data_IF_543542441074
#
_entry.id   IF_543542441074
#
_cell.length_a   1.000
_cell.length_b   1.000
_cell.length_c   1.000
_cell.angle_alpha   90.00
_cell.angle_beta   90.00
_cell.angle_gamma   90.00
#
_symmetry.space_group_name_H-M   'P 1'
#
loop_
_entity.id
_entity.type
_entity.pdbx_description
1 polymer ?
#
# COMPACT_ATOMS: atom_id res chain seq x y z
N UNK A 1 0.14 6.79 -8.42
CA UNK A 1 1.32 5.89 -9.19
C UNK A 1 2.35 7.51 -8.10
N UNK A 2 2.56 8.27 -8.55
CA UNK A 2 4.12 9.28 -8.11
C UNK A 2 3.79 9.45 -6.19
N UNK A 3 2.91 9.35 -5.57
CA UNK A 3 2.28 9.43 -4.23
C UNK A 3 3.09 8.06 -3.70
N UNK A 4 2.72 7.29 -4.72
CA UNK A 4 3.30 5.52 -4.60
C UNK A 4 4.39 5.86 -4.41
N UNK A 5 5.54 6.09 -5.55
CA UNK A 5 6.66 6.03 -5.50
C UNK A 5 7.53 6.61 -4.44
N UNK A 6 6.97 7.73 -3.57
CA UNK A 6 7.24 8.18 -2.79
C UNK A 6 7.51 7.45 -1.04
N UNK A 7 6.16 6.62 -1.01
CA UNK A 7 5.75 5.91 -0.35
C UNK A 7 6.76 4.69 -0.20
N UNK A 8 7.26 3.84 -1.13
CA UNK A 8 8.07 2.83 -1.82
C UNK A 8 9.62 2.89 -1.42
N UNK A 9 10.09 4.46 -1.63
CA UNK A 9 11.27 4.98 -1.64
C UNK A 9 11.74 4.84 -0.21
N UNK A 10 10.86 5.15 0.82
CA UNK A 10 10.93 4.82 2.52
C UNK A 10 11.37 3.81 2.54
N UNK A 11 10.90 2.30 2.72
CA UNK A 11 10.54 1.08 2.45
C UNK A 11 11.36 0.45 1.99
N UNK A 12 11.84 0.85 0.80
CA UNK A 12 13.18 -0.28 -0.16
C UNK A 12 14.61 0.04 0.10
N UNK A 13 14.92 1.86 0.27
CA UNK A 13 15.66 2.45 1.25
C UNK A 13 16.22 2.10 2.57
N UNK A 14 15.30 1.83 3.05
CA UNK A 14 15.61 1.86 4.76
C UNK A 14 16.73 1.06 5.19
N UNK A 15 17.15 0.41 4.20
CA UNK A 15 17.92 -0.52 4.69
C UNK A 15 19.06 0.22 4.22
N UNK A 16 19.46 1.41 3.58
CA UNK A 16 20.46 2.01 3.57
C UNK A 16 20.62 3.06 4.43
N UNK A 17 19.53 4.01 4.66
CA UNK A 17 19.23 5.21 5.60
C UNK A 17 19.04 4.61 6.96
N UNK A 18 18.68 3.57 7.52
CA UNK A 18 18.48 3.39 8.76
C UNK A 18 19.14 3.83 10.07
N UNK A 19 20.40 3.14 10.41
CA UNK A 19 21.60 3.67 10.47
C UNK A 19 21.80 5.36 10.77
N UNK A 20 21.30 5.97 9.53
CA UNK A 20 21.55 7.45 9.64
C UNK A 20 20.68 8.38 10.34
N UNK A 21 19.79 7.71 10.69
CA UNK A 21 18.81 8.42 11.45
C UNK A 21 18.38 7.75 12.96
N UNK A 22 18.53 6.67 13.26
CA UNK A 22 18.41 5.65 14.28
C UNK A 22 19.96 4.86 14.46
N UNK A 23 20.94 5.31 14.49
CA UNK A 23 22.19 4.74 15.38
C UNK A 23 21.86 3.73 16.35
N UNK A 24 22.43 2.33 16.04
CA UNK A 24 22.38 1.32 17.28
C UNK A 24 23.29 0.46 16.64
N UNK A 25 23.46 -0.80 17.71
CA UNK A 25 24.49 -1.75 17.42
C UNK A 25 23.68 -2.60 16.82
N UNK A 26 22.83 -3.09 16.17
CA UNK A 26 22.27 -4.36 15.61
C UNK A 26 21.15 -3.78 15.00
N UNK A 27 21.63 -3.48 13.61
CA UNK A 27 20.59 -3.40 12.12
C UNK A 27 19.19 -4.06 12.37
N UNK A 28 19.10 -4.23 13.08
CA UNK A 28 17.28 -5.32 13.27
C UNK A 28 16.86 -3.99 14.04
N UNK A 29 17.28 -3.40 15.25
CA UNK A 29 17.06 -2.53 15.67
C UNK A 29 17.05 -1.15 15.01
N UNK A 30 17.88 -1.08 14.31
CA UNK A 30 17.65 0.23 13.40
C UNK A 30 16.26 0.09 12.23
N UNK A 31 15.85 -1.09 11.45
CA UNK A 31 15.06 -1.11 10.97
C UNK A 31 13.70 -1.43 11.51
N UNK A 32 13.91 -1.54 12.73
CA UNK A 32 12.82 -1.54 13.60
C UNK A 32 11.96 -0.12 14.01
N UNK A 33 13.24 1.11 14.18
CA UNK A 33 13.18 2.41 14.37
C UNK A 33 12.40 2.69 13.17
N UNK A 34 12.46 2.49 11.86
CA UNK A 34 12.26 2.55 10.62
C UNK A 34 10.61 2.55 9.95
N UNK A 35 10.69 1.13 10.36
CA UNK A 35 9.30 0.38 10.46
C UNK A 35 8.61 1.06 11.19
N UNK A 36 8.94 1.45 12.39
CA UNK A 36 7.75 2.49 13.28
C UNK A 36 7.33 3.54 13.37
N UNK A 37 7.95 4.08 12.21
CA UNK A 37 7.86 5.78 11.45
C UNK A 37 7.23 5.19 10.47
N UNK A 38 7.66 4.21 9.55
CA UNK A 38 6.19 4.11 8.64
C UNK A 38 5.10 3.68 8.76
N UNK A 39 4.70 2.99 10.20
CA UNK A 39 3.74 2.66 10.48
C UNK A 39 2.84 3.99 11.18
N UNK A 40 3.65 4.78 11.98
CA UNK A 40 2.82 6.03 12.53
C UNK A 40 2.71 7.23 11.01
N UNK A 41 3.52 6.28 9.61
CA UNK A 41 2.70 7.67 8.51
C UNK A 41 1.57 6.82 8.12
N UNK A 42 1.51 5.18 8.48
CA UNK A 42 0.13 4.85 8.40
C UNK A 42 -1.54 5.05 9.01
N UNK A 43 -0.65 5.29 10.42
CA UNK A 43 -1.71 5.69 11.44
C UNK A 43 -2.22 7.24 11.33
N UNK A 44 -1.94 8.09 9.95
CA UNK A 44 -1.84 8.95 9.70
C UNK A 44 -3.26 9.28 8.38
N UNK A 45 -3.12 8.20 7.73
CA UNK A 45 -4.16 7.71 6.34
C UNK A 45 -5.75 8.52 6.75
N UNK A 46 -6.40 7.55 8.02
CA UNK A 46 -7.53 7.94 8.33
C UNK A 46 -7.63 9.31 8.71
N UNK A 47 -7.02 10.32 9.32
CA UNK A 47 -7.13 11.66 9.40
C UNK A 47 -7.16 12.56 7.95
N UNK A 48 -5.86 11.80 7.29
CA UNK A 48 -6.06 12.39 6.01
C UNK A 48 -7.06 12.26 5.48
N UNK A 49 -7.81 11.12 5.00
CA UNK A 49 -9.09 10.63 4.63
C UNK A 49 -10.30 11.61 4.59
N UNK A 50 -10.18 12.11 6.25
CA UNK A 50 -10.89 12.98 6.73
C UNK A 50 -10.23 14.52 6.04
N UNK A 51 -9.59 14.67 6.36
CA UNK A 51 -8.98 16.26 6.17
C UNK A 51 -9.16 16.48 4.82
N UNK A 52 -8.57 15.91 3.74
CA UNK A 52 -8.53 15.79 2.40
C UNK A 52 -9.79 15.52 2.25
N UNK A 53 -10.50 14.95 2.27
CA UNK A 53 -12.15 14.59 1.95
C UNK A 53 -13.04 15.83 2.08
N UNK A 54 -13.19 16.66 3.48
CA UNK A 54 -13.35 17.70 4.09
C UNK A 54 -13.16 19.09 2.52
N UNK A 55 -11.99 19.24 2.78
CA UNK A 55 -11.04 20.29 1.64
C UNK A 55 -11.72 20.05 0.56
N UNK A 56 -11.95 18.52 -0.13
CA UNK A 56 -12.46 18.47 -1.33
C UNK A 56 -13.73 18.98 -1.59
N UNK A 57 -14.87 18.71 -0.59
CA UNK A 57 -15.88 19.20 -0.63
C UNK A 57 -16.20 20.98 0.02
N UNK A 58 -15.04 21.48 0.27
CA UNK A 58 -15.46 22.86 0.40
C UNK A 58 -14.52 23.73 -1.01
N UNK A 59 -13.33 23.29 -1.32
CA UNK A 59 -12.81 23.49 -2.50
C UNK A 59 -12.52 23.19 -3.89
N UNK A 60 -12.94 21.79 -3.81
CA UNK A 60 -13.35 21.08 -5.22
C UNK A 60 -12.01 20.36 -5.36
N UNK A 61 -12.71 18.96 -5.70
CA UNK A 61 -11.48 17.57 -5.72
C UNK A 61 -9.96 18.02 -6.46
N UNK A 62 -10.11 18.95 -7.52
CA UNK A 62 -8.79 19.46 -7.79
C UNK A 62 -7.93 19.85 -7.01
N UNK A 63 -8.13 20.62 -6.18
CA UNK A 63 -8.04 21.54 -5.08
C UNK A 63 -7.41 20.76 -3.95
N UNK A 64 -7.72 19.74 -3.49
CA UNK A 64 -7.63 18.80 -2.63
C UNK A 64 -6.44 17.80 -3.49
N UNK A 65 -6.72 17.16 -4.51
CA UNK A 65 -5.70 16.33 -5.03
C UNK A 65 -4.52 17.53 -5.31
N UNK A 66 -4.20 18.51 -5.71
CA UNK A 66 -2.98 19.48 -5.72
C UNK A 66 -2.49 19.69 -4.87
N UNK A 67 -2.73 19.57 -3.24
CA UNK A 67 -2.81 19.86 -2.21
C UNK A 67 -1.72 18.56 -1.40
N UNK A 68 -2.77 17.20 -1.67
CA UNK A 68 -2.09 16.15 -1.35
C UNK A 68 -0.71 15.72 -1.79
N UNK A 69 -0.74 15.94 -3.36
CA UNK A 69 0.33 16.14 -4.22
C UNK A 69 1.82 17.01 -3.29
N UNK A 70 1.16 18.29 -3.69
CA UNK A 70 2.12 19.09 -2.72
C UNK A 70 3.04 19.05 -1.60
N UNK A 71 1.94 18.19 -0.79
CA UNK A 71 2.48 17.75 0.72
C UNK A 71 3.38 16.74 0.79
N UNK A 72 3.07 16.01 -0.39
CA UNK A 72 3.97 14.85 -0.52
C UNK A 72 5.13 14.92 -1.28
N UNK A 73 5.21 15.86 -2.15
CA UNK A 73 6.48 16.71 -3.20
C UNK A 73 7.43 17.14 -2.45
N UNK A 74 6.90 17.73 -1.13
CA UNK A 74 7.48 18.64 -0.45
C UNK A 74 8.13 17.53 0.72
N UNK A 75 7.12 16.54 1.30
CA UNK A 75 7.87 16.18 2.42
C UNK A 75 8.85 15.40 1.94
N UNK A 76 8.83 14.65 0.64
CA UNK A 76 10.13 14.00 0.15
C UNK A 76 11.60 15.17 -0.20
N UNK A 77 11.34 16.37 -0.74
CA UNK A 77 12.43 16.84 -0.63
C UNK A 77 12.67 17.30 0.56
N UNK A 78 11.82 17.60 1.59
CA UNK A 78 12.37 17.56 2.99
C UNK A 78 13.52 15.85 4.01
N UNK A 79 12.50 15.11 2.97
CA UNK A 79 13.48 13.89 4.00
C UNK A 79 14.92 14.06 3.11
N UNK A 80 15.10 13.91 1.99
CA UNK A 80 16.40 14.35 1.27
C UNK A 80 17.42 15.42 2.02
N UNK A 81 16.54 16.26 2.28
CA UNK A 81 17.78 17.40 3.33
C UNK A 81 17.79 17.19 4.49
N UNK A 82 17.17 16.06 5.61
CA UNK A 82 17.46 16.12 6.84
C UNK A 82 18.73 15.75 7.22
N UNK A 83 19.17 16.65 7.96
CA UNK A 83 20.64 15.97 8.38
C UNK A 83 20.43 14.64 9.36
N UNK A 84 22.09 13.91 9.13
CA UNK A 84 22.07 12.56 10.27
C UNK A 84 21.49 12.83 11.71
N UNK A 85 21.59 11.65 12.27
CA UNK A 85 21.46 11.68 13.60
C UNK A 85 23.37 12.43 14.53
N UNK A 86 24.23 12.32 13.47
CA UNK A 86 25.57 12.60 14.05
C UNK A 86 25.39 14.14 13.76
N UNK A 87 24.66 14.98 12.93
CA UNK A 87 24.75 15.98 12.73
C UNK A 87 23.91 16.94 13.76
N UNK A 88 22.98 16.17 14.37
CA UNK A 88 21.77 17.34 15.41
C UNK A 88 20.97 16.44 15.62
N UNK A 89 21.67 15.17 16.31
CA UNK A 89 21.34 13.86 17.03
C UNK A 89 19.59 13.82 17.22
N UNK A 90 19.13 13.57 18.37
CA UNK A 90 17.63 13.05 18.21
C UNK A 90 16.57 14.05 17.71
N UNK A 91 16.86 15.16 17.15
CA UNK A 91 16.31 16.05 16.53
C UNK A 91 15.79 15.49 14.77
N UNK A 92 16.65 14.27 14.62
CA UNK A 92 17.09 13.88 12.76
C UNK A 92 15.61 12.84 12.87
N UNK A 93 15.35 12.34 13.65
CA UNK A 93 14.94 10.77 13.68
C UNK A 93 13.52 11.64 14.12
N UNK A 94 12.85 12.98 14.45
CA UNK A 94 12.07 13.47 15.36
C UNK A 94 11.22 14.01 13.58
N UNK A 95 12.23 14.42 13.38
CA UNK A 95 12.02 15.71 12.12
C UNK A 95 11.40 14.95 10.98
N UNK A 96 12.15 13.50 10.95
CA UNK A 96 11.60 12.68 9.63
C UNK A 96 10.26 11.70 10.40
N UNK A 97 10.32 11.63 11.16
CA UNK A 97 8.70 11.13 11.77
C UNK A 97 7.60 12.21 11.83
N UNK A 98 7.99 13.81 12.04
CA UNK A 98 7.18 14.65 11.53
C UNK A 98 6.69 14.83 9.98
N UNK A 99 7.77 14.95 9.52
CA UNK A 99 7.51 14.90 7.61
C UNK A 99 6.64 13.68 7.44
N UNK A 100 7.06 11.99 8.08
CA UNK A 100 6.00 11.06 7.34
C UNK A 100 4.45 11.08 8.05
N UNK A 101 4.27 11.82 9.42
CA UNK A 101 3.11 11.78 9.62
C UNK A 101 2.28 13.27 8.33
N UNK A 102 3.33 13.89 8.27
CA UNK A 102 2.35 14.86 7.29
C UNK A 102 1.73 14.40 5.45
N UNK A 103 3.14 13.62 5.26
CA UNK A 103 3.06 12.69 4.01
C UNK A 103 2.01 11.31 4.21
N UNK A 104 1.27 11.00 5.38
CA UNK A 104 0.76 10.01 5.63
C UNK A 104 -0.76 10.28 5.19
N UNK A 105 -0.84 11.89 5.57
CA UNK A 105 -2.10 12.64 5.48
C UNK A 105 -2.34 12.20 3.76
N UNK A 106 -1.80 12.66 2.99
CA UNK A 106 -1.68 13.07 1.53
C UNK A 106 -2.24 11.57 1.01
N UNK A 107 -1.61 10.63 1.40
CA UNK A 107 -2.10 8.93 0.69
C UNK A 107 -3.69 8.35 1.28
N UNK A 108 -3.82 9.66 2.51
CA UNK A 108 -5.42 8.89 3.08
C UNK A 108 -6.10 8.85 2.09
N UNK A 109 -6.53 9.87 1.02
CA UNK A 109 -7.81 10.04 0.74
C UNK A 109 -7.76 9.83 -0.65
N UNK A 110 -6.28 9.50 -1.37
CA UNK A 110 -6.66 9.11 -2.85
C UNK A 110 -7.15 7.87 -3.01
N UNK A 111 -7.00 6.80 -2.07
CA UNK A 111 -7.26 5.52 -2.66
C UNK A 111 -9.01 5.24 -2.44
N UNK A 112 -10.04 5.48 -1.48
CA UNK A 112 -11.26 5.61 -1.72
C UNK A 112 -11.96 6.27 -2.65
N UNK A 113 -11.11 8.02 -2.92
CA UNK A 113 -11.60 8.54 -3.99
C UNK A 113 -11.08 7.26 -5.31
N UNK A 114 -9.80 6.89 -5.77
CA UNK A 114 -9.45 6.17 -6.98
C UNK A 114 -10.45 4.92 -7.04
N UNK A 115 -10.72 4.28 -5.99
CA UNK A 115 -11.58 2.95 -5.91
C UNK A 115 -12.85 3.11 -6.99
N UNK A 116 -13.28 4.09 -5.92
CA UNK A 116 -14.85 4.72 -6.27
C UNK A 116 -15.14 5.20 -8.05
N UNK A 117 -14.33 6.05 -8.42
CA UNK A 117 -13.67 6.20 -10.15
C UNK A 117 -13.87 5.59 -10.91
N UNK A 118 -13.13 4.42 -10.47
CA UNK A 118 -12.69 3.60 -11.43
C UNK A 118 -13.94 2.39 -11.49
N UNK A 119 -14.89 1.90 -10.46
CA UNK A 119 -15.89 1.62 -10.21
C UNK A 119 -16.76 2.19 -10.80
N UNK A 120 -17.32 3.35 -10.77
CA UNK A 120 -18.09 3.77 -11.79
C UNK A 120 -18.07 4.20 -13.37
N UNK A 121 -16.91 4.49 -13.29
CA UNK A 121 -16.43 4.33 -14.65
C UNK A 121 -16.71 2.87 -15.88
N UNK A 122 -16.02 1.70 -14.83
CA UNK A 122 -16.44 0.68 -15.40
C UNK A 122 -18.06 0.15 -15.95
N UNK A 123 -17.41 0.04 -17.24
CA UNK A 123 -19.07 -0.97 -17.90
C UNK A 123 -19.38 -2.21 -16.92
N UNK A 124 -20.43 -2.72 -16.61
CA UNK A 124 -21.01 -3.40 -15.49
C UNK A 124 -20.59 -4.67 -15.74
N UNK A 125 -19.94 -5.45 -17.47
CA UNK A 125 -19.21 -6.33 -17.60
C UNK A 125 -17.42 -6.53 -17.43
N UNK A 126 -17.17 -5.48 -16.84
CA UNK A 126 -15.65 -5.38 -16.94
C UNK A 126 -15.13 -4.74 -15.58
N UNK A 127 -16.27 -5.03 -14.77
CA UNK A 127 -15.55 -4.06 -13.27
C UNK A 127 -14.58 -4.28 -13.14
N UNK A 128 -13.68 -5.89 -12.38
CA UNK A 128 -13.03 -5.78 -12.51
C UNK A 128 -11.78 -6.14 -12.75
N UNK A 129 -11.26 -5.71 -14.24
CA UNK A 129 -10.70 -5.28 -15.01
C UNK A 129 -10.26 -4.32 -14.85
N UNK A 130 -11.11 -3.05 -14.93
CA UNK A 130 -10.93 -1.77 -14.47
C UNK A 130 -10.31 -1.70 -13.33
N UNK A 131 -10.74 -1.93 -12.23
CA UNK A 131 -10.69 -1.85 -11.06
C UNK A 131 -8.79 -2.59 -10.67
N UNK A 132 -8.87 -3.45 -11.59
CA UNK A 132 -7.56 -3.96 -11.23
C UNK A 132 -6.48 -2.76 -11.69
N UNK A 133 -6.70 -2.15 -12.48
CA UNK A 133 -5.76 -0.85 -12.40
C UNK A 133 -5.02 0.11 -11.82
N UNK A 134 -5.80 -0.05 -10.40
CA UNK A 134 -5.36 1.06 -9.13
C UNK A 134 -4.25 0.26 -8.98
N UNK A 135 -3.75 -0.96 -8.76
CA UNK A 135 -2.98 -2.03 -8.19
C UNK A 135 -1.98 -1.62 -9.31
N UNK A 136 -1.81 -2.04 -10.56
CA UNK A 136 -0.89 -1.65 -11.69
C UNK A 136 0.02 -0.10 -11.00
N UNK A 137 -0.93 0.78 -10.78
CA UNK A 137 -0.16 1.98 -10.28
C UNK A 137 0.40 2.33 -9.38
N UNK A 138 -0.18 1.39 -8.26
CA UNK A 138 0.47 1.27 -6.81
C UNK A 138 1.63 0.72 -7.78
N UNK A 139 1.79 -0.66 -8.05
CA UNK A 139 2.89 -1.59 -7.88
C UNK A 139 4.00 -0.88 -8.89
N UNK A 140 3.56 -0.18 -10.40
CA UNK A 140 4.15 0.85 -11.15
C UNK A 140 5.11 2.07 -9.99
N UNK A 141 4.53 2.45 -9.24
CA UNK A 141 5.20 3.51 -8.27
C UNK A 141 6.46 2.64 -7.06
N UNK A 142 5.82 0.83 -6.68
CA UNK A 142 7.02 0.54 -6.41
C UNK A 142 8.29 0.16 -7.27
N UNK A 143 7.63 -0.64 -8.84
CA UNK A 143 9.16 -0.58 -9.37
C UNK A 143 9.66 0.55 -9.98
N UNK A 144 9.27 1.59 -10.32
CA UNK A 144 10.01 2.66 -10.19
C UNK A 144 11.05 3.15 -8.99
N UNK A 145 10.87 3.17 -7.68
CA UNK A 145 11.42 3.00 -7.17
C UNK A 145 12.41 2.25 -7.23
N UNK A 146 12.10 0.93 -6.75
CA UNK A 146 13.26 -0.18 -7.21
C UNK A 146 13.96 -0.38 -8.39
N UNK A 147 13.71 0.32 -9.32
CA UNK A 147 14.44 0.52 -11.21
C UNK A 147 15.52 1.50 -10.35
N UNK A 148 15.29 2.87 -10.01
CA UNK A 148 16.28 3.95 -9.05
C UNK A 148 17.22 2.93 -8.04
N UNK A 149 16.73 2.24 -7.71
CA UNK A 149 17.51 1.54 -6.23
C UNK A 149 18.63 0.06 -7.46
N UNK A 150 18.18 -0.13 -7.95
CA UNK A 150 19.15 -1.11 -9.03
C UNK A 150 20.02 0.45 -9.87
N UNK A 151 19.41 1.14 -10.31
CA UNK A 151 20.69 2.11 -11.04
C UNK A 151 21.98 2.59 -9.95
N UNK A 152 21.32 3.06 -8.74
CA UNK A 152 22.22 3.87 -8.28
C UNK A 152 22.88 2.40 -7.65
N UNK A 153 22.61 1.43 -7.78
CA UNK A 153 23.21 -0.09 -6.96
C UNK A 153 24.69 -0.69 -8.02
N UNK A 154 24.36 -0.17 -9.32
CA UNK A 154 25.25 -0.47 -10.52
C UNK A 154 26.33 0.39 -10.48
N UNK A 155 26.01 1.89 -10.12
CA UNK A 155 26.95 2.64 -10.45
C UNK A 155 27.86 3.28 -8.74
N UNK A 156 27.09 2.96 -7.97
CA UNK A 156 27.26 3.15 -6.75
C UNK A 156 27.96 2.08 -5.38
N UNK A 157 28.72 2.46 -4.83
CA UNK A 157 29.39 1.41 -3.78
C UNK A 157 28.25 1.33 -2.69
N UNK A 158 27.99 -0.10 -1.99
CA UNK A 158 27.29 0.40 -0.75
C UNK A 158 27.81 1.43 0.59
N UNK A 159 29.03 1.68 0.57
CA UNK A 159 29.23 2.82 1.67
C UNK A 159 28.74 4.20 0.92
N UNK A 160 28.99 4.14 -0.26
CA UNK A 160 28.35 5.50 -1.29
C UNK A 160 26.68 5.60 -0.83
N UNK A 161 25.90 4.26 -1.26
CA UNK A 161 24.48 4.29 -0.56
C UNK A 161 24.11 4.96 0.59
N UNK A 162 24.79 4.29 1.61
CA UNK A 162 24.52 4.47 2.67
C UNK A 162 24.71 5.73 3.09
N UNK A 163 26.05 6.83 2.76
CA UNK A 163 26.48 7.50 3.25
C UNK A 163 25.60 9.02 2.53
N UNK A 164 25.22 8.75 1.41
CA UNK A 164 24.06 9.97 0.85
C UNK A 164 23.26 10.02 -0.20
N UNK A 165 23.65 9.01 -1.06
CA UNK A 165 23.04 8.45 -2.44
C UNK A 165 21.44 7.82 -2.12
N UNK A 166 21.02 7.45 -0.70
CA UNK A 166 19.64 7.26 -0.55
C UNK A 166 19.15 8.74 -0.17
N UNK A 167 19.34 9.76 -0.99
CA UNK A 167 18.57 11.16 -0.72
C UNK A 167 18.27 11.21 -2.26
N UNK A 168 18.75 10.44 -3.13
CA UNK A 168 18.45 11.01 -4.54
C UNK A 168 17.41 10.46 -4.84
N UNK A 169 16.62 9.27 -4.59
CA UNK A 169 15.22 8.94 -5.07
C UNK A 169 14.46 9.90 -4.53
N UNK A 170 14.34 10.41 -2.90
CA UNK A 170 13.55 11.51 -2.26
C UNK A 170 13.94 12.67 -3.17
N UNK A 171 14.89 13.03 -4.12
CA UNK A 171 14.74 14.48 -4.73
C UNK A 171 13.86 14.11 -6.09
N UNK A 172 13.86 12.91 -6.59
CA UNK A 172 13.60 12.62 -7.90
C UNK A 172 12.27 12.55 -7.31
N UNK A 173 11.72 11.60 -6.27
CA UNK A 173 10.54 12.25 -6.17
C UNK A 173 9.73 13.67 -6.29
N UNK A 174 10.54 14.46 -5.72
CA UNK A 174 10.09 15.80 -5.39
C UNK A 174 9.82 16.49 -6.69
N UNK A 175 10.84 15.97 -8.04
CA UNK A 175 10.76 16.44 -8.76
C UNK A 175 9.61 16.11 -9.70
N UNK A 176 9.51 14.63 -9.85
CA UNK A 176 8.27 13.77 -10.39
C UNK A 176 6.70 14.36 -10.03
N UNK A 177 6.60 15.07 -8.77
CA UNK A 177 5.21 15.57 -8.06
C UNK A 177 5.47 16.72 -8.66
N UNK A 178 6.45 17.73 -8.58
CA UNK A 178 6.35 19.27 -9.51
C UNK A 178 5.70 19.08 -10.82
N UNK A 179 6.30 18.13 -11.25
CA UNK A 179 6.17 17.48 -12.82
C UNK A 179 4.85 16.82 -12.97
N UNK A 180 3.64 16.42 -11.93
CA UNK A 180 2.28 16.23 -11.70
C UNK A 180 1.37 17.31 -11.39
N UNK A 181 2.24 17.98 -10.50
CA UNK A 181 1.48 19.80 -9.89
C UNK A 181 1.25 20.37 -11.45
N UNK A 182 2.48 20.24 -12.09
CA UNK A 182 2.26 20.96 -13.50
C UNK A 182 1.47 20.75 -14.39
N UNK A 183 1.31 19.50 -14.98
CA UNK A 183 0.19 18.42 -15.27
C UNK A 183 -0.98 18.22 -15.10
N UNK A 184 -1.39 18.86 -13.27
CA UNK A 184 -2.87 19.57 -13.24
C UNK A 184 -3.26 20.57 -13.47
N UNK A 185 -2.83 21.49 -13.42
CA UNK A 185 -2.66 23.12 -14.10
C UNK A 185 -3.59 22.88 -15.28
N UNK A 186 -3.71 22.02 -15.98
CA UNK A 186 -4.19 21.88 -17.07
C UNK A 186 -5.83 21.01 -16.96
N UNK A 187 -6.37 20.31 -16.25
CA UNK A 187 -7.35 19.55 -15.76
C UNK A 187 -8.55 20.79 -15.33
N UNK A 188 -9.67 20.35 -15.77
CA UNK A 188 -10.73 20.94 -15.71
C UNK A 188 -11.20 20.67 -14.22
N UNK A 189 -11.98 21.10 -13.17
CA UNK A 189 -12.64 21.02 -12.24
C UNK A 189 -13.74 20.01 -12.87
N UNK A 190 -13.73 19.04 -12.20
CA UNK A 190 -14.98 17.97 -12.00
C UNK A 190 -16.42 18.62 -11.91
N UNK A 191 -17.49 18.43 -12.84
CA UNK A 191 -18.60 19.17 -12.88
C UNK A 191 -19.37 18.58 -11.66
N UNK A 192 -19.39 17.31 -10.89
CA UNK A 192 -19.83 17.22 -9.50
C UNK A 192 -20.08 18.45 -8.46
N UNK A 193 -18.79 19.39 -8.84
CA UNK A 193 -18.73 20.34 -7.81
C UNK A 193 -19.95 21.14 -7.66
N UNK A 194 -19.93 21.44 -9.20
CA UNK A 194 -21.25 22.18 -9.57
C UNK A 194 -22.79 21.83 -9.06
N UNK A 195 -22.73 20.27 -8.54
CA UNK A 195 -24.34 19.64 -8.54
C UNK A 195 -23.99 19.77 -7.11
N UNK A 196 -22.80 19.51 -6.36
CA UNK A 196 -23.00 18.80 -4.48
C UNK A 196 -23.33 20.10 -4.01
N UNK A 197 -22.96 21.07 -4.49
CA UNK A 197 -23.08 22.95 -3.82
C UNK A 197 -25.13 22.93 -3.81
N UNK A 198 -25.71 22.33 -4.81
CA UNK A 198 -26.93 22.45 -4.38
C UNK A 198 -27.78 21.98 -2.93
N UNK A 199 -26.67 20.43 -2.33
CA UNK A 199 -27.39 19.66 -1.32
C UNK A 199 -26.52 20.00 -0.18
N UNK A 200 -26.75 20.24 1.09
CA UNK A 200 -25.40 20.68 2.43
C UNK A 200 -25.63 18.96 2.64
N UNK A 201 -27.18 18.61 3.00
CA UNK A 201 -27.30 17.52 3.85
C UNK A 201 -27.33 16.10 3.52
N UNK A 202 -26.57 15.97 1.99
CA UNK A 202 -26.24 14.47 1.11
C UNK A 202 -24.41 14.20 1.22
N UNK A 203 -24.03 14.92 2.12
CA UNK A 203 -22.62 14.60 2.65
C UNK A 203 -22.57 13.25 3.95
N UNK A 204 -21.88 12.71 3.11
CA UNK A 204 -21.44 11.54 3.65
C UNK A 204 -21.16 11.71 5.01
N UNK A 205 -21.61 11.42 5.74
CA UNK A 205 -20.94 11.73 7.52
C UNK A 205 -20.78 10.51 8.18
N UNK A 206 -19.82 10.27 9.00
CA UNK A 206 -19.65 9.28 10.23
C UNK A 206 -20.85 8.75 10.53
N UNK A 207 -22.14 9.55 10.74
CA UNK A 207 -23.47 9.00 11.44
C UNK A 207 -23.83 8.62 10.37
N UNK A 208 -24.15 8.58 9.11
CA UNK A 208 -24.64 7.80 8.31
C UNK A 208 -23.85 6.34 7.74
N UNK A 209 -22.39 6.33 7.89
CA UNK A 209 -21.80 4.85 7.94
C UNK A 209 -22.01 4.07 9.15
N UNK A 210 -22.17 4.55 10.12
CA UNK A 210 -22.49 4.49 11.92
C UNK A 210 -24.20 2.94 11.18
N UNK A 211 -25.01 3.62 10.27
CA UNK A 211 -25.89 2.73 9.77
C UNK A 211 -25.51 1.65 9.16
N UNK A 212 -24.39 1.22 9.04
CA UNK A 212 -24.21 0.03 8.03
C UNK A 212 -22.49 -0.90 8.63
N UNK A 213 -23.05 -0.97 10.17
CA UNK A 213 -21.86 -1.54 10.56
C UNK A 213 -21.75 -3.13 10.64
N UNK A 214 -22.09 -4.14 9.59
CA UNK A 214 -22.32 -5.12 8.88
C UNK A 214 -21.04 -4.88 7.73
N UNK A 215 -21.83 -4.42 6.75
CA UNK A 215 -20.87 -4.26 5.81
C UNK A 215 -19.49 -3.40 6.05
N UNK A 216 -19.58 -2.66 7.03
CA UNK A 216 -17.88 -2.06 7.93
C UNK A 216 -17.20 -2.82 8.27
N UNK A 217 -17.94 -4.27 8.99
CA UNK A 217 -16.61 -5.10 9.41
C UNK A 217 -16.57 -6.12 8.33
N UNK A 218 -17.34 -6.26 7.57
CA UNK A 218 -16.84 -6.87 5.93
C UNK A 218 -15.76 -6.39 5.53
N UNK A 219 -15.81 -5.21 5.39
CA UNK A 219 -14.81 -4.42 4.72
C UNK A 219 -13.48 -4.79 5.83
N UNK A 220 -13.44 -4.30 7.07
CA UNK A 220 -12.45 -4.21 8.00
C UNK A 220 -11.71 -5.92 7.43
N UNK A 221 -12.63 -6.82 8.09
CA UNK A 221 -12.26 -8.46 7.55
C UNK A 221 -11.64 -8.67 6.32
N UNK A 222 -12.52 -8.22 4.70
CA UNK A 222 -11.52 -8.29 3.88
C UNK A 222 -10.11 -7.49 3.66
N UNK A 223 -10.41 -6.60 4.54
CA UNK A 223 -8.63 -6.19 4.15
C UNK A 223 -7.69 -6.16 5.08
N UNK A 224 -8.09 -7.33 6.04
CA UNK A 224 -7.06 -7.52 7.34
C UNK A 224 -5.99 -8.42 6.60
N UNK A 225 -6.61 -9.69 6.27
CA UNK A 225 -5.73 -10.75 6.04
C UNK A 225 -4.80 -10.70 4.45
N UNK A 226 -5.65 -10.03 3.41
CA UNK A 226 -4.93 -8.90 2.38
C UNK A 226 -4.16 -7.84 2.54
N UNK A 227 -4.45 -7.03 3.71
CA UNK A 227 -3.40 -6.18 3.67
C UNK A 227 -2.30 -6.33 4.54
N UNK A 228 -2.48 -7.64 5.10
CA UNK A 228 -1.33 -8.14 5.55
C UNK A 228 -0.79 -8.51 5.36
N UNK A 229 -0.85 -9.62 4.32
CA UNK A 229 -0.55 -10.93 3.12
C UNK A 229 0.36 -9.70 1.74
N UNK A 230 -0.18 -8.37 1.81
CA UNK A 230 0.23 -7.41 0.59
C UNK A 230 1.61 -6.96 1.09
N UNK A 231 1.71 -6.41 2.37
CA UNK A 231 2.75 -5.92 2.58
C UNK A 231 4.12 -6.93 2.94
N UNK A 232 3.60 -8.16 3.66
CA UNK A 232 4.33 -9.16 4.41
C UNK A 232 5.53 -9.31 2.52
N UNK A 233 4.69 -10.24 1.19
CA UNK A 233 4.76 -10.68 0.45
C UNK A 233 5.52 -9.30 -0.56
N UNK A 234 5.21 -7.75 -0.71
CA UNK A 234 5.77 -6.95 -1.32
C UNK A 234 7.32 -6.08 -0.57
N UNK A 235 7.21 -6.26 0.87
CA UNK A 235 7.73 -5.02 1.73
C UNK A 235 8.78 -6.03 2.09
N UNK A 236 8.40 -6.78 3.44
CA UNK A 236 8.87 -7.45 4.56
C UNK A 236 9.50 -8.41 3.70
N UNK A 237 9.12 -9.15 2.84
CA UNK A 237 10.38 -10.60 1.63
C UNK A 237 11.26 -9.63 1.82
N UNK A 238 11.36 -8.49 1.07
CA UNK A 238 12.88 -7.94 0.37
C UNK A 238 14.40 -8.30 1.81
N UNK A 239 13.47 -7.66 3.20
CA UNK A 239 14.12 -7.01 4.13
C UNK A 239 14.54 -8.45 4.92
N UNK A 240 13.63 -10.00 4.41
CA UNK A 240 13.49 -10.83 5.08
C UNK A 240 14.51 -11.65 4.51
N UNK A 241 14.92 -11.10 3.08
CA UNK A 241 15.96 -12.43 2.27
C UNK A 241 17.24 -11.33 2.53
N UNK A 242 17.55 -10.39 2.49
CA UNK A 242 18.76 -9.64 3.08
C UNK A 242 19.06 -9.70 4.26
N UNK A 243 18.18 -9.69 5.83
CA UNK A 243 18.52 -9.57 6.70
C UNK A 243 18.60 -11.10 7.55
N UNK A 244 17.77 -12.13 7.13
CA UNK A 244 17.60 -13.46 7.66
C UNK A 244 18.35 -14.63 7.03
N UNK A 245 18.38 -14.15 5.58
CA UNK A 245 18.72 -15.24 4.65
C UNK A 245 20.17 -15.01 4.12
N UNK A 246 20.65 -13.80 4.52
CA UNK A 246 22.35 -12.24 4.40
C UNK A 246 22.29 -12.93 2.87
N UNK A 247 21.45 -12.51 1.91
CA UNK A 247 21.46 -12.77 0.85
C UNK A 247 22.04 -11.04 0.50
N UNK A 248 22.65 -11.09 -0.74
CA UNK A 248 23.46 -9.68 -1.12
C UNK A 248 22.08 -9.03 -2.08
N UNK A 249 22.63 -7.27 -1.28
CA UNK A 249 20.82 -6.53 -1.61
C UNK A 249 20.78 -6.62 -3.03
N UNK A 250 21.96 -6.24 -4.07
CA UNK A 250 21.36 -6.43 -5.55
C UNK A 250 20.92 -7.62 -5.87
N UNK A 251 21.27 -8.80 -5.54
CA UNK A 251 20.57 -9.75 -6.07
C UNK A 251 18.90 -9.88 -5.28
N UNK A 252 18.87 -9.65 -4.32
CA UNK A 252 17.39 -9.62 -3.71
C UNK A 252 16.66 -8.23 -4.61
N UNK A 253 17.40 -7.23 -4.58
CA UNK A 253 16.84 -6.27 -5.29
C UNK A 253 16.21 -6.52 -6.56
N UNK A 254 16.88 -7.33 -7.64
CA UNK A 254 16.85 -7.95 -8.96
C UNK A 254 15.24 -8.74 -9.06
N UNK A 255 15.54 -9.86 -7.33
CA UNK A 255 14.45 -11.04 -7.32
C UNK A 255 13.04 -9.87 -7.35
N UNK A 256 13.09 -8.65 -6.40
CA UNK A 256 11.94 -8.21 -6.27
C UNK A 256 11.40 -7.39 -7.28
N UNK A 257 12.27 -7.03 -8.36
CA UNK A 257 12.07 -5.89 -9.44
C UNK A 257 11.53 -6.89 -10.08
N UNK A 258 11.75 -8.21 -10.79
CA UNK A 258 11.60 -9.19 -11.84
C UNK A 258 10.20 -9.43 -11.00
N UNK A 259 9.86 -9.70 -9.50
CA UNK A 259 8.58 -11.00 -9.25
C UNK A 259 7.81 -10.04 -9.48
N UNK A 260 7.64 -8.17 -8.76
CA UNK A 260 6.62 -7.54 -9.01
C UNK A 260 6.16 -6.62 -10.22
N UNK A 261 7.22 -7.18 -11.20
CA UNK A 261 7.17 -6.64 -12.51
C UNK A 261 5.99 -7.81 -12.87
N UNK A 262 6.39 -8.97 -12.84
CA UNK A 262 5.34 -10.00 -13.64
C UNK A 262 4.31 -9.76 -12.62
N UNK A 263 3.85 -9.54 -11.20
CA UNK A 263 2.61 -9.56 -10.73
C UNK A 263 2.01 -8.07 -10.94
N UNK A 264 2.45 -7.03 -11.45
CA UNK A 264 1.98 -5.67 -12.14
C UNK A 264 0.90 -6.45 -13.19
N UNK A 265 1.61 -7.27 -14.30
CA UNK A 265 1.14 -7.79 -15.45
C UNK A 265 -0.14 -9.06 -15.24
N UNK A 266 0.54 -9.32 -14.09
CA UNK A 266 -0.81 -9.99 -13.73
C UNK A 266 -2.41 -9.80 -13.32
N UNK A 267 -2.42 -8.52 -12.23
CA UNK A 267 -3.57 -8.03 -11.99
C UNK A 267 -4.31 -7.62 -13.11
N UNK A 268 -4.05 -7.08 -14.18
CA UNK A 268 -5.45 -7.23 -15.19
C UNK A 268 -6.22 -8.34 -15.85
N UNK A 269 -5.19 -9.18 -15.56
CA UNK A 269 -5.44 -10.94 -15.93
C UNK A 269 -6.58 -11.25 -15.03
N UNK A 270 -5.98 -11.51 -13.99
CA UNK A 270 -6.61 -11.88 -12.98
C UNK A 270 -8.27 -10.83 -11.96
N UNK A 271 -7.96 -9.39 -12.76
CA UNK A 271 -9.38 -8.83 -13.18
C UNK A 271 -10.15 -9.39 -13.98
N UNK A 272 -9.81 -9.19 -14.79
CA UNK A 272 -10.45 -9.97 -16.30
C UNK A 272 -11.13 -11.61 -15.91
N UNK A 273 -10.43 -12.15 -15.04
CA UNK A 273 -10.57 -13.67 -14.52
C UNK A 273 -12.01 -13.42 -13.74
N UNK A 274 -11.95 -12.69 -12.66
CA UNK A 274 -13.20 -12.42 -11.33
C UNK A 274 -14.01 -11.66 -12.30
N UNK A 275 -14.05 -11.21 -13.14
CA UNK A 275 -15.27 -10.69 -14.23
C UNK A 275 -16.51 -12.03 -14.92
N UNK A 276 -15.21 -12.98 -14.99
CA UNK A 276 -15.57 -14.46 -16.09
C UNK A 276 -16.14 -14.84 -14.88
N UNK A 277 -15.78 -15.20 -14.02
CA UNK A 277 -15.64 -16.33 -12.78
C UNK A 277 -16.57 -16.11 -11.34
N UNK A 278 -16.32 -14.47 -11.41
CA UNK A 278 -16.70 -13.74 -9.66
C UNK A 278 -16.23 -13.52 -9.23
N UNK A 279 -16.38 -12.82 -8.26
CA UNK A 279 -15.68 -12.32 -6.76
C UNK A 279 -14.83 -12.95 -6.02
N UNK A 280 -16.04 -14.09 -5.48
CA UNK A 280 -15.93 -14.85 -4.31
C UNK A 280 -14.86 -15.88 -4.55
N UNK A 281 -14.64 -16.91 -5.62
CA UNK A 281 -13.73 -17.79 -5.99
C UNK A 281 -12.13 -17.31 -5.68
N UNK A 282 -12.24 -16.17 -6.70
CA UNK A 282 -10.95 -15.20 -6.21
C UNK A 282 -10.57 -14.87 -4.97
N UNK A 283 -11.30 -14.84 -4.30
CA UNK A 283 -11.10 -14.22 -2.71
C UNK A 283 -10.80 -15.72 -1.88
N UNK A 284 -11.74 -17.21 -2.14
CA UNK A 284 -11.30 -18.54 -1.94
C UNK A 284 -10.31 -18.87 -2.13
N UNK A 285 -9.45 -18.30 -3.44
CA UNK A 285 -8.41 -18.81 -4.21
C UNK A 285 -7.03 -18.16 -2.94
N UNK A 286 -6.95 -17.12 -3.11
CA UNK A 286 -6.17 -16.04 -1.82
C UNK A 286 -6.19 -16.45 -0.22
N UNK A 287 -7.56 -16.88 -0.04
CA UNK A 287 -7.77 -17.37 1.37
C UNK A 287 -7.03 -18.88 1.61
N UNK A 288 -7.68 -19.30 0.74
CA UNK A 288 -6.93 -21.22 0.89
C UNK A 288 -5.92 -21.33 0.87
N UNK A 289 -5.22 -20.60 -0.57
CA UNK A 289 -3.46 -20.39 -1.06
C UNK A 289 -2.51 -20.27 0.16
N UNK A 290 -3.24 -18.83 0.45
CA UNK A 290 -2.27 -18.02 1.63
C UNK A 290 -2.18 -18.58 3.08
N UNK A 291 -3.63 -19.14 3.31
CA UNK A 291 -3.41 -19.81 5.11
C UNK A 291 -2.33 -21.44 5.06
N UNK A 292 -3.04 -21.95 3.83
CA UNK A 292 -1.34 -22.94 3.37
C UNK A 292 -0.18 -23.49 3.35
N UNK A 293 -0.29 -22.04 2.02
CA UNK A 293 1.58 -21.69 1.41
C UNK A 293 2.57 -21.01 2.09
N UNK A 294 1.73 -19.91 2.77
CA UNK A 294 2.36 -18.92 3.65
C UNK A 294 3.87 -19.20 4.35
N UNK A 295 3.11 -20.43 5.48
CA UNK A 295 4.48 -20.94 6.10
C UNK A 295 5.72 -21.58 5.19
N UNK A 296 5.04 -22.96 4.63
CA UNK A 296 5.43 -23.23 3.42
C UNK A 296 6.99 -22.67 2.21
N UNK A 297 6.20 -21.39 2.14
CA UNK A 297 6.81 -20.59 1.06
C UNK A 297 7.70 -19.73 1.70
N UNK A 298 7.82 -19.66 3.31
CA UNK A 298 8.60 -18.80 4.12
C UNK A 298 9.85 -19.76 4.62
N UNK A 299 9.56 -20.55 5.23
CA UNK A 299 10.46 -22.20 5.61
C UNK A 299 10.94 -22.61 4.21
N UNK A 300 10.62 -22.62 3.28
CA UNK A 300 11.13 -23.30 1.88
C UNK A 300 12.26 -22.45 1.70
N UNK A 301 12.08 -21.05 1.82
CA UNK A 301 13.11 -19.84 1.45
C UNK A 301 14.45 -19.91 2.48
N UNK A 302 14.26 -20.59 3.63
CA UNK A 302 15.28 -20.80 4.43
C UNK A 302 16.04 -21.71 3.87
N UNK A 303 15.31 -22.79 3.30
CA UNK A 303 16.26 -24.26 2.60
C UNK A 303 16.89 -24.07 1.96
N UNK A 304 16.26 -22.75 0.43
CA UNK A 304 16.99 -23.04 -0.46
C UNK A 304 17.78 -22.24 -0.69
N UNK A 305 19.09 -22.46 -0.82
CA UNK A 305 20.58 -21.52 -1.35
C UNK A 305 20.35 -21.20 -2.65
N UNK A 306 19.23 -20.63 -3.25
CA UNK A 306 18.95 -21.09 -4.74
C UNK A 306 18.54 -19.55 -4.87
N UNK A 307 19.03 -18.13 -5.89
CA UNK A 307 17.90 -17.41 -6.02
C UNK A 307 17.14 -17.38 -7.02
N UNK A 308 16.71 -18.24 -7.71
CA UNK A 308 16.10 -18.46 -8.60
C UNK A 308 14.95 -19.22 -7.95
N UNK A 309 15.43 -20.06 -6.83
CA UNK A 309 14.04 -20.59 -6.30
C UNK A 309 13.55 -19.54 -5.37
N UNK A 310 13.90 -18.47 -4.73
CA UNK A 310 13.81 -17.20 -4.29
C UNK A 310 13.00 -16.75 -4.83
N UNK A 311 13.25 -16.62 -5.97
CA UNK A 311 12.08 -15.74 -6.86
C UNK A 311 11.39 -16.64 -7.18
N UNK A 312 11.26 -17.52 -7.19
CA UNK A 312 10.17 -18.49 -7.53
C UNK A 312 8.86 -18.29 -6.49
N UNK A 313 9.46 -18.89 -5.47
CA UNK A 313 8.38 -18.47 -3.99
C UNK A 313 7.83 -17.39 -3.91
N UNK A 314 8.64 -16.16 -4.39
CA UNK A 314 8.15 -14.95 -4.14
C UNK A 314 6.93 -14.87 -4.98
N UNK A 315 6.63 -15.54 -6.37
CA UNK A 315 6.24 -14.88 -7.46
C UNK A 315 5.01 -15.90 -6.82
N UNK A 316 5.36 -17.48 -6.31
CA UNK A 316 3.72 -17.72 -5.78
C UNK A 316 3.42 -17.31 -4.96
N UNK A 317 3.70 -16.59 -3.78
CA UNK A 317 3.28 -15.37 -2.81
C UNK A 317 2.53 -14.48 -3.48
N UNK A 318 2.98 -13.78 -4.65
CA UNK A 318 2.64 -13.05 -5.37
C UNK A 318 1.43 -13.30 -6.19
N UNK A 319 1.08 -14.71 -6.28
CA UNK A 319 0.26 -14.73 -7.69
C UNK A 319 -0.73 -14.82 -6.39
N UNK A 320 -0.71 -15.49 -5.23
CA UNK A 320 -1.44 -16.15 -4.33
C UNK A 320 -2.67 -14.79 -3.74
N UNK A 321 -1.28 -13.65 -3.55
CA UNK A 321 -2.34 -12.49 -3.49
C UNK A 321 -3.06 -11.86 -4.07
N UNK A 322 -2.38 -11.81 -5.74
CA UNK A 322 -3.41 -11.22 -6.44
C UNK A 322 -4.81 -11.71 -6.65
N UNK A 323 -5.12 -12.79 -5.97
CA UNK A 323 -6.67 -13.24 -5.92
C UNK A 323 -7.59 -12.27 -4.95
N UNK A 324 -7.16 -11.55 -4.40
CA UNK A 324 -7.51 -10.49 -3.35
C UNK A 324 -6.85 -8.68 -4.08
N UNK A 325 -6.03 -8.60 -4.22
CA UNK A 325 -5.65 -7.17 -4.84
C UNK A 325 -6.02 -7.03 -5.95
N UNK A 326 -6.46 -7.75 -7.19
CA UNK A 326 -6.98 -7.41 -8.31
C UNK A 326 -8.47 -7.13 -8.40
N UNK A 327 -9.40 -7.22 -6.89
CA UNK A 327 -10.51 -7.03 -6.93
C UNK A 327 -10.95 -6.71 -5.52
N UNK A 328 -10.03 -5.99 -5.31
CA UNK A 328 -10.17 -5.65 -3.84
C UNK A 328 -11.11 -4.24 -4.11
N UNK A 329 -10.93 -3.56 -5.00
CA UNK A 329 -11.16 -1.91 -4.94
C UNK A 329 -12.79 -2.37 -5.14
N UNK A 330 -13.09 -2.90 -5.99
CA UNK A 330 -14.68 -3.26 -6.40
C UNK A 330 -15.64 -4.34 -5.91
N UNK A 331 -14.92 -5.18 -5.32
CA UNK A 331 -15.79 -5.71 -3.99
C UNK A 331 -16.29 -4.96 -2.68
N UNK A 332 -15.05 -4.12 -2.51
CA UNK A 332 -15.76 -2.84 -1.49
C UNK A 332 -16.57 -2.00 -1.82
N UNK A 333 -16.54 -1.39 -3.44
CA UNK A 333 -17.41 -0.37 -3.79
C UNK A 333 -18.92 -1.40 -4.11
N UNK A 334 -19.10 -2.69 -4.42
CA UNK A 334 -20.24 -3.05 -4.81
C UNK A 334 -21.32 -3.52 -3.15
N UNK A 335 -20.34 -3.19 -1.96
CA UNK A 335 -20.93 -3.57 -0.77
C UNK A 335 -21.74 -2.13 -0.18
N UNK A 336 -21.84 -0.97 -0.61
CA UNK A 336 -22.21 0.37 -0.13
C UNK A 336 -23.28 0.82 -1.52
N UNK A 337 -24.44 1.49 -0.96
CA UNK A 337 -24.81 2.67 -1.77
C UNK A 337 -24.26 3.95 -2.12
N UNK A 338 -24.71 4.28 -3.61
CA UNK A 338 -23.63 5.37 -4.09
C UNK A 338 -23.42 6.41 -2.72
N UNK A 339 -24.49 6.95 -2.11
CA UNK A 339 -24.80 8.13 -1.38
C UNK A 339 -23.30 8.18 -0.14
N UNK A 340 -23.02 6.90 0.18
CA UNK A 340 -22.18 6.85 1.13
C UNK A 340 -20.58 5.87 0.85
N UNK A 341 -20.42 5.64 -0.62
CA UNK A 341 -20.11 4.58 -0.63
C UNK A 341 -18.19 4.53 -0.84
N UNK A 342 -17.90 6.09 -1.46
CA UNK A 342 -16.79 6.57 -0.65
C UNK A 342 -16.02 6.63 0.76
N UNK A 343 -17.09 7.28 1.41
CA UNK A 343 -16.62 6.86 2.79
C UNK A 343 -17.05 6.19 2.86
N UNK A 344 -17.79 4.81 2.96
CA UNK A 344 -18.38 3.42 3.81
C UNK A 344 -16.68 2.50 2.62
N UNK A 345 -16.14 2.92 1.59
CA UNK A 345 -15.04 2.28 1.37
C UNK A 345 -13.95 2.49 2.19
N UNK A 346 -13.45 3.72 2.31
CA UNK A 346 -12.18 4.48 2.28
C UNK A 346 -12.05 4.40 3.68
N UNK A 347 -12.52 5.10 4.33
CA UNK A 347 -12.70 4.83 6.30
C UNK A 347 -12.27 3.63 6.64
N UNK A 348 -13.48 2.57 6.46
CA UNK A 348 -12.99 1.27 7.27
C UNK A 348 -11.58 0.70 6.36
N UNK A 349 -11.06 1.48 4.96
CA UNK A 349 -10.13 0.36 4.74
C UNK A 349 -8.55 1.13 5.18
N UNK A 350 -8.76 2.61 4.94
CA UNK A 350 -7.76 3.67 5.58
C UNK A 350 -7.52 2.91 7.09
N UNK A 351 -8.76 2.58 8.14
CA UNK A 351 -8.30 2.00 8.94
C UNK A 351 -7.96 1.18 9.54
N UNK A 352 -8.44 -0.19 9.03
CA UNK A 352 -7.85 -1.37 9.13
C UNK A 352 -6.12 -1.64 7.93
N UNK A 353 -5.82 -0.79 6.88
CA UNK A 353 -4.21 -0.35 6.12
C UNK A 353 -3.72 0.05 7.45
N UNK A 354 -3.86 1.24 8.46
CA UNK A 354 -3.14 1.82 9.42
C UNK A 354 -2.70 1.22 10.33
N UNK A 355 -3.96 0.11 11.15
CA UNK A 355 -3.29 -0.52 11.94
C UNK A 355 -2.79 -1.63 11.39
N UNK A 356 -3.01 -2.65 10.88
CA UNK A 356 -2.44 -3.86 10.38
C UNK A 356 -1.58 -3.48 9.79
N UNK A 357 -1.57 -3.14 7.66
CA UNK A 357 -1.01 -2.80 7.13
C UNK A 357 0.13 -2.31 7.36
N UNK A 358 0.16 -0.83 8.52
CA UNK A 358 1.27 -0.96 8.62
C UNK A 358 2.22 -0.67 9.80
N UNK A 359 1.83 -1.37 10.20
CA UNK A 359 2.28 -2.46 11.57
C UNK A 359 2.80 -3.76 10.89
N UNK A 360 2.99 -4.54 10.20
CA UNK A 360 3.12 -5.38 9.31
C UNK A 360 4.54 -5.93 9.34
N UNK A 361 6.08 -4.89 9.02
CA UNK A 361 7.21 -4.95 9.22
C UNK A 361 7.44 -5.09 10.63
N UNK A 362 6.53 -3.55 11.23
CA UNK A 362 7.56 -3.35 12.63
C UNK A 362 6.84 -5.41 13.52
N UNK A 363 5.60 -5.52 13.89
CA UNK A 363 5.82 -6.92 13.68
C UNK A 363 6.43 -8.36 13.47
N UNK A 364 6.61 -8.30 12.50
CA UNK A 364 7.61 -9.01 11.95
C UNK A 364 9.07 -8.59 12.69
N UNK A 365 9.80 -7.71 12.46
CA UNK A 365 11.29 -6.93 12.69
C UNK A 365 10.85 -7.38 14.34
N UNK A 366 10.28 -7.25 14.87
CA UNK A 366 10.15 -7.65 16.33
C UNK A 366 9.82 -9.09 16.78
N UNK A 367 9.12 -9.77 16.12
CA UNK A 367 9.05 -11.26 16.34
C UNK A 367 10.67 -11.79 16.05
N UNK A 368 11.35 -11.19 15.08
CA UNK A 368 12.71 -11.65 14.58
C UNK A 368 13.80 -11.38 15.89
N UNK A 369 13.56 -10.27 16.20
CA UNK A 369 14.32 -9.73 17.56
C UNK A 369 14.17 -10.28 19.07
N UNK A 370 12.72 -10.56 19.52
CA UNK A 370 12.62 -12.27 20.13
C UNK A 370 13.16 -13.22 20.03
N UNK A 371 14.21 -13.50 18.40
CA UNK A 371 14.30 -15.32 17.99
C UNK A 371 12.96 -16.41 17.80
N UNK A 372 11.67 -15.33 17.89
CA UNK A 372 10.57 -15.95 16.96
C UNK A 372 10.04 -15.66 16.07
N UNK A 373 10.59 -15.53 15.18
CA UNK A 373 10.48 -15.21 13.19
C UNK A 373 9.64 -15.82 12.70
N UNK A 374 9.26 -17.39 13.28
CA UNK A 374 8.61 -18.28 12.80
C UNK A 374 7.16 -17.87 13.04
N UNK A 375 6.74 -17.13 13.96
CA UNK A 375 5.64 -16.77 14.26
C UNK A 375 5.03 -15.87 13.54
N UNK A 376 5.78 -14.79 13.02
CA UNK A 376 5.11 -13.81 11.85
C UNK A 376 5.17 -14.83 11.04
N UNK A 377 4.85 -15.79 10.10
CA UNK A 377 4.43 -16.61 9.04
C UNK A 377 3.03 -17.23 9.45
N UNK A 378 3.20 -17.44 11.04
CA UNK A 378 1.72 -18.31 11.64
C UNK A 378 0.86 -17.05 11.71
N UNK A 379 1.44 -16.15 11.77
CA UNK A 379 0.38 -14.62 11.92
C UNK A 379 -0.69 -14.43 10.70
N UNK A 380 0.64 -14.29 9.69
CA UNK A 380 0.36 -13.54 8.41
C UNK A 380 -0.84 -14.63 8.27
N UNK A 381 -0.14 -16.59 8.23
CA UNK A 381 -1.42 -17.28 7.80
C UNK A 381 -2.71 -17.57 8.58
N UNK A 382 -2.66 -16.86 9.91
CA UNK A 382 -3.64 -16.82 10.65
C UNK A 382 -4.73 -15.74 10.14
N UNK A 383 -4.10 -14.61 9.95
CA UNK A 383 -4.70 -13.30 9.59
C UNK A 383 -5.07 -13.30 8.07
N UNK A 384 -4.86 -14.10 7.07
CA UNK A 384 -5.66 -15.02 6.02
C UNK A 384 -6.89 -15.66 5.94
N UNK A 385 -6.28 -16.73 7.31
CA UNK A 385 -7.51 -17.61 7.37
C UNK A 385 -8.94 -16.75 8.08
N UNK A 386 -8.96 -15.72 9.01
CA UNK A 386 -9.39 -14.98 9.53
C UNK A 386 -10.37 -13.93 8.36
N UNK A 387 -9.89 -13.80 7.13
CA UNK A 387 -10.46 -12.83 6.31
C UNK A 387 -11.38 -14.42 5.29
N UNK A 388 -10.85 -15.35 5.47
CA UNK A 388 -11.38 -16.76 4.26
C UNK A 388 -12.36 -16.71 5.32
N UNK A 389 -12.54 -16.66 6.60
CA UNK A 389 -14.14 -16.97 7.42
C UNK A 389 -14.73 -15.81 6.73
N UNK A 390 -14.52 -14.37 6.63
CA UNK A 390 -15.05 -13.76 6.03
C UNK A 390 -15.48 -13.61 4.98
N UNK A 391 -14.95 -14.17 3.62
CA UNK A 391 -15.11 -14.71 2.91
C UNK A 391 -16.18 -15.32 2.64
N UNK A 392 -16.22 -16.70 3.23
CA UNK A 392 -17.13 -17.49 3.24
C UNK A 392 -18.73 -16.87 3.62
N UNK A 393 -19.37 -16.25 4.50
CA UNK A 393 -20.18 -15.39 4.70
C UNK A 393 -20.52 -14.52 4.19
N UNK A 394 -19.75 -14.12 3.37
CA UNK A 394 -20.03 -12.96 2.06
C UNK A 394 -21.14 -13.36 0.86
N UNK A 395 -21.97 -12.72 0.49
CA UNK A 395 -22.71 -12.90 -0.31
C UNK A 395 -22.02 -12.45 -1.55
N UNK A 396 -22.17 -13.26 -2.96
CA UNK A 396 -21.45 -13.17 -4.42
C UNK A 396 -21.94 -11.43 -4.83
N UNK A 397 -21.09 -10.40 -4.86
CA UNK A 397 -21.36 -9.30 -5.35
C UNK A 397 -21.85 -8.94 -7.01
N UNK A 398 -21.04 -9.87 -7.30
CA UNK A 398 -21.41 -10.13 -8.85
C UNK A 398 -22.73 -10.53 -9.31
N UNK A 399 -23.52 -10.04 -8.53
CA UNK A 399 -24.99 -10.71 -9.11
C UNK A 399 -25.72 -10.06 -8.47
N UNK A 400 -25.44 -9.60 -7.05
CA UNK A 400 -26.24 -8.60 -6.05
C UNK A 400 -25.64 -7.30 -5.68
N UNK A 401 -25.19 -6.12 -7.14
CA UNK A 401 -24.50 -5.18 -6.98
C UNK A 401 -25.21 -4.02 -6.49
N UNK A 402 -25.43 -3.40 -5.56
CA UNK A 402 -26.08 -2.27 -5.06
C UNK A 402 -25.47 -0.74 -6.19
N UNK A 403 -24.40 -1.31 -7.01
CA UNK A 403 -24.23 -0.64 -8.50
C UNK A 403 -25.15 -0.69 -9.58
N UNK A 404 -25.99 -1.98 -9.74
CA UNK A 404 -26.75 -2.58 -10.59
C UNK A 404 -28.21 -1.51 -10.60
N UNK A 405 -28.60 -1.35 -9.02
CA UNK A 405 -30.13 -1.09 -8.84
C UNK A 405 -29.82 0.45 -8.96
N UNK A 406 -29.32 0.83 -9.48
CA UNK A 406 -28.81 2.62 -8.71
C UNK A 406 -29.22 2.72 -10.42
N UNK A 407 -28.97 1.93 -11.20
CA UNK A 407 -29.24 2.50 -12.75
C UNK A 407 -30.81 1.99 -13.69
#
# INVERSE_FOLDING_TARGET
>A
MVEWFDWYIYASFSIYFAGSFFPSQNQTAELLSTAAVFAIGFLMRPFGSFVMGKYADQHGRRSALTLSVSIMATGSLLISLVPTYQTIGIFSPIILILIRMIQGLSLGGEYGISATYLSEMASAKRRGFYASFQYVTLISGQLLALLIQIVLQFYLTDTQLRAWAWRIPFVLGAIGAIIVLYLRLSMDETIQYKKTAKNPNAKGTLTLLAKYPKQVMTVVGLTFGGTIAFYTYTTYMQKYMVNTLGLPTHLVTLINFGALFIFMILQPVFGHISDKVGRKPLLYWFGILGTLLTVPIFTGLKVLDNPFAAFLLMLVGLLIVSGYTSINAIVKAELFPTEIRALGVGFPYGLTVAIFGGTVEYVALWLKDIQHESWFFYYVSGAVLVSLIVYYKMAETTKNSHLDLDK
#
